data_IF_048833022157
#
_entry.id   IF_048833022157
#
_cell.length_a   1.000
_cell.length_b   1.000
_cell.length_c   1.000
_cell.angle_alpha   90.00
_cell.angle_beta   90.00
_cell.angle_gamma   90.00
#
_symmetry.space_group_name_H-M   'P 1'
#
loop_
_entity.id
_entity.type
_entity.pdbx_description
1 polymer ?
#
# COMPACT_ATOMS: atom_id res chain seq x y z
N UNK A 1 -61.14 -52.17 -46.04
CA UNK A 1 -60.38 -51.78 -44.83
C UNK A 1 -59.49 -51.55 -45.01
N UNK A 2 -58.60 -51.23 -45.44
CA UNK A 2 -57.83 -50.03 -45.37
C UNK A 2 -56.58 -50.29 -44.24
N UNK A 3 -55.03 -50.32 -44.98
CA UNK A 3 -54.28 -49.18 -45.06
C UNK A 3 -53.23 -49.30 -43.69
N UNK A 4 -52.08 -48.67 -43.43
CA UNK A 4 -50.93 -49.20 -44.67
C UNK A 4 -50.23 -48.79 -43.16
N UNK A 5 -48.73 -48.97 -44.11
CA UNK A 5 -47.12 -48.38 -43.94
C UNK A 5 -46.77 -48.20 -42.27
N UNK A 6 -45.80 -48.50 -42.08
CA UNK A 6 -44.19 -47.90 -42.04
C UNK A 6 -43.46 -46.47 -42.38
N UNK A 7 -42.60 -46.26 -41.21
CA UNK A 7 -41.47 -45.38 -40.83
C UNK A 7 -41.86 -43.85 -40.45
N UNK A 8 -41.43 -43.35 -39.80
CA UNK A 8 -41.24 -41.98 -39.50
C UNK A 8 -41.49 -41.39 -38.20
N UNK A 9 -40.22 -40.78 -37.31
CA UNK A 9 -39.41 -39.52 -37.46
C UNK A 9 -40.20 -38.36 -36.55
N UNK A 10 -39.67 -37.40 -36.06
CA UNK A 10 -39.40 -36.45 -35.19
C UNK A 10 -40.29 -36.29 -33.93
N UNK A 11 -39.95 -35.40 -32.62
CA UNK A 11 -40.23 -34.48 -32.55
C UNK A 11 -39.92 -34.44 -30.94
N UNK A 12 -38.70 -33.67 -30.65
CA UNK A 12 -39.01 -32.83 -29.23
C UNK A 12 -37.36 -31.71 -29.26
N UNK A 13 -37.92 -31.10 -30.16
CA UNK A 13 -36.85 -29.66 -29.47
C UNK A 13 -37.41 -28.42 -28.91
N UNK A 14 -36.47 -27.73 -28.20
CA UNK A 14 -36.76 -26.50 -27.13
C UNK A 14 -36.47 -27.12 -25.92
N UNK A 15 -36.09 -26.21 -24.57
CA UNK A 15 -35.20 -24.96 -25.12
C UNK A 15 -33.92 -25.28 -24.23
N UNK A 16 -32.81 -24.97 -24.84
CA UNK A 16 -31.58 -24.67 -23.97
C UNK A 16 -31.71 -22.94 -24.13
N UNK A 17 -32.22 -22.60 -22.81
CA UNK A 17 -32.03 -20.95 -22.67
C UNK A 17 -30.65 -20.76 -22.14
N UNK A 18 -29.81 -20.04 -22.73
CA UNK A 18 -28.45 -20.34 -22.96
C UNK A 18 -28.34 -18.91 -21.82
N UNK A 19 -28.21 -19.14 -20.65
CA UNK A 19 -27.62 -18.21 -19.72
C UNK A 19 -25.93 -17.53 -20.35
N UNK A 20 -26.89 -16.72 -21.23
CA UNK A 20 -25.03 -16.15 -20.92
C UNK A 20 -24.55 -15.38 -19.83
N UNK A 21 -23.27 -15.81 -18.87
CA UNK A 21 -23.17 -14.91 -17.63
C UNK A 21 -23.05 -13.36 -18.30
N UNK A 22 -24.35 -12.72 -17.07
CA UNK A 22 -24.62 -10.96 -17.20
C UNK A 22 -22.75 -10.94 -17.44
N UNK A 23 -22.08 -10.24 -18.42
CA UNK A 23 -21.09 -9.46 -18.07
C UNK A 23 -21.28 -8.50 -17.08
N UNK A 24 -20.76 -8.70 -16.02
CA UNK A 24 -20.75 -7.50 -14.70
C UNK A 24 -20.22 -5.92 -16.01
N UNK A 25 -21.10 -5.30 -15.80
CA UNK A 25 -20.79 -3.95 -17.00
C UNK A 25 -19.75 -3.14 -16.09
N UNK A 26 -18.30 -3.35 -16.70
CA UNK A 26 -17.24 -2.89 -16.17
C UNK A 26 -17.35 -0.83 -15.55
N UNK A 27 -17.64 -0.58 -14.59
CA UNK A 27 -18.05 0.88 -14.46
C UNK A 27 -16.56 1.57 -14.65
N UNK A 28 -17.51 2.56 -15.60
CA UNK A 28 -16.18 3.74 -16.33
C UNK A 28 -15.65 4.72 -15.30
N UNK A 29 -15.88 4.11 -14.17
CA UNK A 29 -14.89 5.37 -13.52
C UNK A 29 -14.54 5.09 -12.07
N UNK A 30 -14.49 3.83 -11.58
CA UNK A 30 -14.16 2.91 -10.87
C UNK A 30 -12.81 2.41 -11.21
N UNK A 31 -12.17 2.59 -9.97
CA UNK A 31 -11.02 1.84 -9.94
C UNK A 31 -9.19 2.80 -9.59
N UNK A 32 -8.28 2.81 -9.65
CA UNK A 32 -7.14 3.51 -9.44
C UNK A 32 -7.02 4.06 -10.96
N UNK A 33 -6.79 5.24 -10.92
CA UNK A 33 -6.22 6.11 -11.78
C UNK A 33 -4.82 6.97 -11.30
N UNK A 34 -3.78 6.67 -12.12
CA UNK A 34 -2.54 7.29 -12.18
C UNK A 34 -2.11 8.13 -13.35
N UNK A 35 -1.42 9.22 -12.65
CA UNK A 35 -1.05 10.19 -13.58
C UNK A 35 -0.40 11.26 -12.93
N UNK A 36 -0.47 12.65 -14.05
CA UNK A 36 0.24 13.66 -13.30
C UNK A 36 -0.99 14.74 -12.94
N UNK A 37 -0.50 16.04 -12.36
CA UNK A 37 -1.44 17.35 -12.48
C UNK A 37 0.09 18.56 -12.76
N UNK A 38 0.06 19.23 -14.13
CA UNK A 38 1.17 19.94 -14.18
C UNK A 38 0.50 21.62 -14.32
N UNK A 39 1.21 22.33 -13.59
CA UNK A 39 1.45 23.82 -13.55
C UNK A 39 1.52 24.42 -14.39
N UNK A 40 0.71 25.77 -14.33
CA UNK A 40 0.65 26.49 -15.89
C UNK A 40 2.06 26.67 -16.06
N UNK A 41 2.48 26.66 -17.47
CA UNK A 41 3.48 26.98 -18.19
C UNK A 41 4.69 25.44 -17.92
N UNK A 42 3.96 24.62 -17.14
CA UNK A 42 4.76 22.85 -17.13
C UNK A 42 5.82 22.43 -16.69
N UNK A 43 6.56 23.40 -16.19
CA UNK A 43 7.71 23.74 -15.15
C UNK A 43 7.37 22.63 -14.08
N UNK A 44 6.03 22.38 -13.30
CA UNK A 44 6.00 21.44 -11.84
C UNK A 44 5.01 20.71 -12.64
N UNK A 45 5.22 18.97 -12.57
CA UNK A 45 4.52 18.04 -12.66
C UNK A 45 4.42 17.30 -11.20
N UNK A 46 3.71 17.25 -10.72
CA UNK A 46 3.52 16.59 -9.51
C UNK A 46 2.63 14.89 -9.87
N UNK A 47 3.23 13.60 -9.44
CA UNK A 47 2.68 12.77 -9.58
C UNK A 47 1.68 12.40 -8.99
N UNK A 48 0.09 11.93 -9.35
CA UNK A 48 -1.02 11.62 -8.44
C UNK A 48 -1.55 10.01 -8.79
N UNK A 49 -1.99 9.52 -7.43
CA UNK A 49 -2.86 8.43 -7.75
C UNK A 49 -3.84 8.70 -7.09
N UNK A 50 -5.11 8.37 -7.70
CA UNK A 50 -6.53 8.81 -7.29
C UNK A 50 -7.39 7.27 -7.48
N UNK A 51 -8.29 7.18 -6.36
CA UNK A 51 -9.05 5.42 -6.45
C UNK A 51 -10.26 6.04 -6.23
N UNK A 52 -11.09 5.51 -7.08
CA UNK A 52 -12.43 5.36 -6.87
C UNK A 52 -13.32 4.30 -6.84
N UNK A 53 -14.00 4.03 -5.63
CA UNK A 53 -15.00 3.09 -5.46
C UNK A 53 -16.37 3.14 -5.87
N UNK A 54 -17.32 2.47 -6.32
CA UNK A 54 -18.41 2.56 -6.25
C UNK A 54 -19.38 2.06 -5.19
N UNK A 55 -20.18 2.92 -4.26
CA UNK A 55 -20.73 2.22 -3.29
C UNK A 55 -22.79 3.39 -3.37
N UNK A 56 -23.31 2.17 -3.36
CA UNK A 56 -24.70 2.39 -3.23
C UNK A 56 -25.45 3.35 -4.34
N UNK A 57 -24.57 3.27 -5.69
CA UNK A 57 -24.96 4.80 -6.84
C UNK A 57 -24.41 6.04 -6.42
N UNK A 58 -23.40 6.02 -5.94
CA UNK A 58 -22.65 6.95 -5.96
C UNK A 58 -20.99 6.91 -6.09
N UNK A 59 -20.18 7.12 -5.82
CA UNK A 59 -18.77 7.17 -5.30
C UNK A 59 -17.81 7.93 -4.28
N UNK A 60 -17.38 6.90 -4.04
CA UNK A 60 -16.16 7.63 -2.66
C UNK A 60 -14.47 7.25 -3.20
N UNK A 61 -13.85 7.86 -2.93
CA UNK A 61 -12.26 7.77 -3.28
C UNK A 61 -11.44 8.35 -2.41
N UNK A 62 -10.21 8.53 -2.81
CA UNK A 62 -9.07 8.90 -2.15
C UNK A 62 -8.14 9.74 -3.10
N UNK A 63 -7.56 10.44 -2.83
CA UNK A 63 -5.93 10.93 -3.46
C UNK A 63 -4.56 10.73 -3.11
N UNK A 64 -3.75 10.65 -3.51
CA UNK A 64 -2.51 10.63 -2.92
C UNK A 64 -1.46 11.33 -3.92
N UNK A 65 -0.13 11.75 -3.15
CA UNK A 65 0.82 12.09 -4.56
C UNK A 65 1.16 13.77 -4.15
N UNK A 66 0.36 14.73 -3.67
CA UNK A 66 0.45 16.12 -3.33
C UNK A 66 1.29 15.94 -1.44
N UNK A 67 1.14 15.43 -0.77
CA UNK A 67 2.24 15.42 0.37
C UNK A 67 2.57 13.81 0.52
N UNK A 68 3.74 13.72 1.06
CA UNK A 68 4.61 12.64 1.48
C UNK A 68 3.58 11.74 2.20
N UNK A 69 3.47 11.26 2.46
CA UNK A 69 2.07 10.33 3.29
C UNK A 69 0.81 10.69 3.57
N UNK A 70 1.07 11.75 2.79
CA UNK A 70 -0.63 11.92 3.18
C UNK A 70 -1.74 11.49 2.28
N UNK A 71 -2.84 10.98 2.35
CA UNK A 71 -3.82 10.35 1.72
C UNK A 71 -5.27 11.44 1.94
N UNK A 72 -6.00 11.94 0.68
CA UNK A 72 -7.07 12.79 1.04
C UNK A 72 -8.11 12.33 0.68
N UNK A 73 -9.43 12.17 1.48
CA UNK A 73 -10.40 11.70 0.86
C UNK A 73 -11.03 12.80 0.09
N UNK A 74 -11.64 12.51 -0.86
CA UNK A 74 -12.45 13.01 -1.64
C UNK A 74 -14.01 13.66 -1.24
N UNK A 75 -14.13 14.76 -1.34
CA UNK A 75 -15.66 15.35 -0.70
C UNK A 75 -16.49 15.28 -1.08
N UNK A 76 -16.36 15.33 -3.07
CA UNK A 76 -17.75 15.13 -3.81
C UNK A 76 -16.99 14.83 -5.38
N UNK A 77 -17.65 13.93 -5.45
CA UNK A 77 -17.71 12.92 -7.01
C UNK A 77 -18.71 12.97 -7.53
N UNK A 78 -18.95 13.92 -8.80
CA UNK A 78 -20.43 13.78 -9.44
C UNK A 78 -20.26 13.36 -11.21
N UNK A 79 -20.48 12.57 -11.76
CA UNK A 79 -20.50 12.00 -12.79
C UNK A 79 -21.23 11.52 -13.69
N UNK A 80 -20.87 12.51 -14.87
CA UNK A 80 -22.31 12.09 -16.17
C UNK A 80 -21.21 10.63 -17.23
N UNK A 81 -21.89 10.81 -18.58
CA UNK A 81 -21.63 9.48 -19.04
C UNK A 81 -19.83 9.49 -19.87
N UNK A 82 -19.64 11.11 -19.60
CA UNK A 82 -18.07 11.17 -20.36
C UNK A 82 -17.33 12.41 -19.46
N UNK A 83 -17.50 12.39 -18.31
CA UNK A 83 -17.08 13.76 -17.56
C UNK A 83 -17.16 13.10 -15.88
N UNK A 84 -16.16 13.64 -15.34
CA UNK A 84 -15.71 13.56 -13.93
C UNK A 84 -15.58 14.63 -13.16
N UNK A 85 -16.12 15.33 -12.46
CA UNK A 85 -16.37 16.37 -11.61
C UNK A 85 -15.58 15.43 -9.92
N UNK A 86 -14.70 16.56 -9.39
CA UNK A 86 -14.34 16.04 -8.25
C UNK A 86 -14.17 17.45 -7.51
N UNK A 87 -14.21 17.13 -5.91
CA UNK A 87 -14.19 18.41 -5.07
C UNK A 87 -13.17 17.31 -3.91
N UNK A 88 -12.05 18.30 -2.96
CA UNK A 88 -11.47 17.78 -1.98
C UNK A 88 -10.77 18.67 -1.48
N UNK A 89 -11.15 18.39 -0.17
CA UNK A 89 -9.85 19.71 0.97
C UNK A 89 -9.45 19.14 1.97
N UNK A 90 -7.87 19.30 2.57
CA UNK A 90 -7.24 19.17 3.58
C UNK A 90 -6.80 19.83 4.17
N UNK A 91 -6.79 19.59 5.13
CA UNK A 91 -5.52 20.49 6.58
C UNK A 91 -4.39 20.51 6.04
N UNK A 92 -3.35 21.22 5.65
CA UNK A 92 -2.09 21.17 5.48
C UNK A 92 -1.11 21.85 6.82
N UNK A 93 0.27 21.58 6.87
CA UNK A 93 1.19 22.42 7.26
C UNK A 93 1.20 23.85 6.60
N UNK A 94 1.04 24.02 5.24
CA UNK A 94 1.02 25.39 4.67
C UNK A 94 -0.02 26.00 4.77
N UNK A 95 -1.29 25.17 5.12
CA UNK A 95 -2.37 26.28 5.09
C UNK A 95 -3.39 24.83 4.17
N UNK A 96 -4.59 25.58 4.46
CA UNK A 96 -6.00 24.50 3.45
C UNK A 96 -5.72 24.54 2.39
N UNK A 97 -5.74 23.35 1.82
CA UNK A 97 -5.33 22.49 0.67
C UNK A 97 -6.51 22.07 0.23
N UNK A 98 -7.42 23.48 -0.89
CA UNK A 98 -8.51 22.77 -2.03
C UNK A 98 -8.03 22.61 -3.57
N UNK A 99 -8.91 21.28 -3.49
CA UNK A 99 -8.65 21.03 -5.00
C UNK A 99 -10.18 20.68 -5.93
N UNK A 100 -10.21 21.31 -6.73
CA UNK A 100 -10.95 20.92 -7.94
C UNK A 100 -10.95 20.17 -9.26
N UNK A 101 -11.08 19.32 -9.81
CA UNK A 101 -10.95 18.83 -11.03
C UNK A 101 -12.35 18.20 -11.79
N UNK A 102 -12.08 18.86 -13.25
CA UNK A 102 -12.89 18.97 -14.38
C UNK A 102 -12.27 17.50 -15.34
N UNK A 103 -12.63 16.28 -15.09
CA UNK A 103 -12.01 15.49 -15.86
C UNK A 103 -12.79 14.95 -17.50
N UNK A 104 -12.09 14.50 -18.47
CA UNK A 104 -13.00 13.88 -19.37
C UNK A 104 -12.19 12.70 -19.65
N UNK A 105 -13.25 11.66 -20.12
CA UNK A 105 -13.06 10.22 -20.30
C UNK A 105 -12.48 9.92 -21.75
N UNK A 106 -11.36 9.86 -21.91
CA UNK A 106 -10.75 9.34 -23.36
C UNK A 106 -10.20 8.11 -23.48
N UNK A 107 -9.36 7.93 -24.15
CA UNK A 107 -7.87 6.75 -24.20
C UNK A 107 -7.10 7.08 -24.48
N UNK A 108 -5.86 6.46 -24.35
CA UNK A 108 -4.50 6.23 -24.48
C UNK A 108 -3.73 5.39 -25.24
N UNK A 109 -2.50 5.68 -26.00
CA UNK A 109 -1.79 4.33 -26.11
C UNK A 109 -1.30 3.87 -24.80
N UNK A 110 -0.76 2.74 -24.47
CA UNK A 110 0.06 1.73 -23.80
C UNK A 110 1.52 2.42 -23.76
N UNK A 111 2.05 2.41 -22.61
CA UNK A 111 3.57 2.82 -22.93
C UNK A 111 4.50 1.59 -23.14
N UNK A 112 3.72 0.43 -23.05
CA UNK A 112 4.47 -0.77 -23.10
C UNK A 112 3.33 -1.94 -23.55
N UNK A 113 2.71 -1.57 -24.43
CA UNK A 113 2.00 -3.11 -25.08
C UNK A 113 0.85 -2.47 -26.11
N UNK A 114 0.08 -3.26 -26.52
CA UNK A 114 -0.98 -3.18 -27.57
C UNK A 114 -2.21 -2.60 -26.87
N UNK A 115 -2.60 -1.84 -27.78
CA UNK A 115 -4.05 -1.41 -27.42
C UNK A 115 -4.33 -0.25 -26.43
N UNK A 116 -5.17 0.72 -26.51
CA UNK A 116 -5.76 1.47 -25.72
C UNK A 116 -5.75 1.45 -23.82
N UNK A 117 -5.67 2.13 -22.69
CA UNK A 117 -6.03 2.23 -21.82
C UNK A 117 -6.91 3.84 -21.51
N UNK A 118 -7.91 3.40 -20.70
CA UNK A 118 -9.09 4.51 -20.57
C UNK A 118 -8.12 5.45 -19.65
N UNK A 119 -8.68 6.94 -19.97
CA UNK A 119 -7.70 8.15 -20.05
C UNK A 119 -8.84 9.38 -19.34
N UNK A 120 -7.98 10.02 -18.03
CA UNK A 120 -8.46 11.22 -17.33
C UNK A 120 -7.76 12.61 -18.34
N UNK A 121 -8.88 13.43 -18.94
CA UNK A 121 -7.60 14.67 -18.78
C UNK A 121 -8.28 15.70 -18.95
N UNK A 122 -8.04 16.89 -18.62
CA UNK A 122 -8.73 17.72 -18.07
C UNK A 122 -7.92 19.28 -16.90
N UNK A 123 -8.93 20.03 -17.27
CA UNK A 123 -8.69 21.28 -16.36
C UNK A 123 -8.98 20.96 -14.76
N UNK A 124 -7.96 21.72 -13.65
CA UNK A 124 -8.19 21.73 -12.47
C UNK A 124 -7.83 23.06 -11.84
N UNK A 125 -8.13 22.97 -10.28
CA UNK A 125 -8.14 24.57 -9.53
C UNK A 125 -7.28 23.72 -8.73
N UNK A 126 -6.32 23.99 -8.38
CA UNK A 126 -5.17 24.05 -6.75
C UNK A 126 -5.51 25.24 -6.05
N UNK A 127 -6.06 25.56 -4.52
CA UNK A 127 -5.66 26.60 -3.57
C UNK A 127 -4.95 25.94 -2.92
N UNK A 128 -3.96 27.16 -2.21
CA UNK A 128 -3.23 26.49 -0.85
C UNK A 128 -3.06 28.20 -0.19
N UNK A 129 -3.92 27.67 0.61
CA UNK A 129 -4.29 29.35 1.66
C UNK A 129 -4.68 29.74 0.83
N UNK A 130 -4.12 31.73 0.29
CA UNK A 130 -4.56 32.34 -0.11
C UNK A 130 -4.21 32.67 -1.69
N UNK A 131 -3.85 31.33 -2.10
CA UNK A 131 -2.95 31.22 -3.34
C UNK A 131 -3.70 29.99 -4.26
N UNK A 132 -4.42 30.52 -5.13
CA UNK A 132 -5.09 29.63 -6.53
C UNK A 132 -4.13 29.60 -7.48
N UNK A 133 -4.15 28.50 -8.28
CA UNK A 133 -4.07 28.04 -9.83
C UNK A 133 -4.51 27.04 -10.50
N UNK A 134 -4.40 27.39 -11.72
CA UNK A 134 -4.64 26.38 -12.74
C UNK A 134 -3.93 25.22 -12.60
N UNK A 135 -4.17 24.28 -12.73
CA UNK A 135 -3.46 23.08 -13.28
C UNK A 135 -4.21 22.06 -14.42
N UNK A 136 -3.31 21.35 -14.95
CA UNK A 136 -3.72 20.21 -15.97
C UNK A 136 -3.93 19.01 -15.24
N UNK A 137 -4.34 18.08 -15.72
CA UNK A 137 -4.86 16.63 -14.96
C UNK A 137 -4.54 15.53 -16.12
N UNK A 138 -3.60 14.58 -16.04
CA UNK A 138 -3.65 13.97 -16.91
C UNK A 138 -3.56 12.09 -15.99
N UNK A 139 -3.88 11.67 -16.24
CA UNK A 139 -4.43 9.94 -15.22
C UNK A 139 -4.64 8.76 -16.47
N UNK A 140 -4.20 7.66 -16.08
CA UNK A 140 -4.23 6.50 -17.24
C UNK A 140 -4.93 5.64 -15.91
N UNK A 141 -6.14 5.04 -16.56
CA UNK A 141 -7.06 4.04 -15.67
C UNK A 141 -5.48 2.62 -15.50
N UNK A 142 -5.36 2.79 -14.25
CA UNK A 142 -4.01 1.44 -13.77
C UNK A 142 -4.47 0.46 -14.20
N UNK A 143 -4.72 -0.52 -15.09
CA UNK A 143 -5.04 -1.84 -14.89
C UNK A 143 -5.10 -2.22 -13.55
N UNK A 144 -6.10 -2.71 -13.29
CA UNK A 144 -6.28 -4.20 -11.96
C UNK A 144 -5.75 -5.01 -12.76
N UNK A 145 -4.46 -4.85 -13.38
CA UNK A 145 -3.84 -6.35 -13.27
C UNK A 145 -4.18 -6.18 -11.75
N UNK A 146 -4.94 -8.15 -11.52
CA UNK A 146 -4.37 -8.34 -10.74
C UNK A 146 -3.09 -9.19 -10.79
N UNK A 147 -2.42 -8.04 -10.82
CA UNK A 147 -1.08 -8.70 -10.25
C UNK A 147 -1.38 -9.40 -8.65
N UNK A 148 -1.67 -10.76 -8.38
CA UNK A 148 -2.40 -11.09 -7.69
C UNK A 148 -0.78 -10.16 -6.29
N UNK A 149 -1.72 -9.22 -5.88
CA UNK A 149 -1.34 -8.81 -4.43
C UNK A 149 -1.31 -9.97 -3.83
N UNK A 150 -0.07 -9.95 -3.51
CA UNK A 150 -0.06 -11.56 -2.38
C UNK A 150 -0.67 -10.62 -1.20
N UNK A 151 -1.92 -11.56 -1.23
CA UNK A 151 -2.66 -11.94 -0.07
C UNK A 151 -1.66 -12.28 0.83
N UNK A 152 -0.69 -11.86 1.67
CA UNK A 152 -0.16 -12.57 2.42
C UNK A 152 -0.93 -12.22 3.79
N UNK A 153 -1.76 -13.86 3.87
CA UNK A 153 -2.13 -14.13 4.81
C UNK A 153 -1.73 -13.31 6.30
N UNK A 154 -2.27 -12.42 6.87
CA UNK A 154 -2.00 -11.63 8.06
C UNK A 154 -2.49 -12.56 9.61
N UNK A 155 -1.07 -13.35 10.11
CA UNK A 155 -0.96 -14.25 10.61
C UNK A 155 0.34 -14.13 11.30
N UNK A 156 0.55 -14.66 12.60
CA UNK A 156 2.13 -14.81 12.65
C UNK A 156 3.01 -15.58 12.19
N UNK A 157 2.71 -16.47 11.68
CA UNK A 157 2.97 -17.24 10.79
C UNK A 157 3.75 -16.85 9.42
N UNK A 158 3.55 -15.87 8.92
CA UNK A 158 4.40 -15.00 8.04
C UNK A 158 5.77 -15.07 8.20
N UNK A 159 6.16 -14.68 9.67
CA UNK A 159 7.32 -14.40 10.17
C UNK A 159 8.11 -15.87 9.92
N UNK A 160 7.91 -16.97 10.03
CA UNK A 160 7.79 -17.99 10.45
C UNK A 160 8.92 -18.72 9.19
N UNK A 161 10.49 -19.46 9.77
CA UNK A 161 11.48 -19.72 9.09
C UNK A 161 12.39 -18.54 8.92
N UNK A 162 13.50 -19.06 7.91
CA UNK A 162 14.96 -17.86 7.62
C UNK A 162 14.89 -17.04 6.71
N UNK A 163 15.52 -16.17 6.69
CA UNK A 163 15.23 -14.65 6.04
C UNK A 163 16.81 -14.17 6.19
N UNK A 164 17.04 -14.39 4.89
CA UNK A 164 18.33 -13.20 4.47
C UNK A 164 17.97 -11.53 4.97
N UNK A 165 18.65 -10.57 5.43
CA UNK A 165 18.34 -9.45 4.80
C UNK A 165 20.07 -8.62 5.08
N UNK A 166 19.24 -7.53 4.55
CA UNK A 166 20.35 -6.03 4.16
C UNK A 166 19.65 -4.96 4.94
N UNK A 167 20.43 -4.19 5.17
CA UNK A 167 19.97 -2.90 6.21
C UNK A 167 21.18 -1.64 6.06
N UNK A 168 20.74 -1.00 5.61
CA UNK A 168 21.41 0.15 5.38
C UNK A 168 21.19 1.50 6.34
N UNK A 169 21.45 2.10 7.32
CA UNK A 169 21.61 2.86 7.80
C UNK A 169 22.34 3.43 8.88
N UNK A 170 22.23 4.64 9.70
CA UNK A 170 22.97 5.35 10.48
C UNK A 170 23.45 4.67 11.87
N UNK A 171 24.63 4.13 12.32
CA UNK A 171 24.96 4.10 13.74
C UNK A 171 24.48 5.53 14.92
N UNK A 172 23.54 4.98 15.52
CA UNK A 172 22.65 5.75 16.06
C UNK A 172 21.98 5.43 17.29
N UNK A 173 23.20 4.92 18.22
CA UNK A 173 22.45 4.79 19.93
C UNK A 173 21.55 5.34 20.47
N UNK A 174 20.28 4.79 21.15
CA UNK A 174 20.35 3.56 21.09
C UNK A 174 19.23 2.32 20.26
N UNK A 175 19.16 3.79 19.32
CA UNK A 175 18.10 2.72 18.50
C UNK A 175 19.09 2.16 16.72
N UNK A 176 20.18 2.17 16.67
CA UNK A 176 20.69 1.89 15.75
C UNK A 176 22.31 1.34 15.99
N UNK A 177 22.48 0.62 15.60
CA UNK A 177 24.04 0.22 15.29
C UNK A 177 24.74 0.28 14.15
N UNK A 178 23.67 0.59 13.17
CA UNK A 178 24.19 1.31 11.59
C UNK A 178 24.41 0.25 10.82
N UNK A 179 24.97 -0.19 9.68
CA UNK A 179 24.68 -0.94 8.10
C UNK A 179 25.01 -2.57 9.00
N UNK A 180 24.25 -3.49 8.54
CA UNK A 180 24.28 -4.33 8.44
C UNK A 180 23.40 -5.58 7.57
N UNK A 181 23.69 -6.62 7.62
CA UNK A 181 23.51 -7.74 6.61
C UNK A 181 23.53 -9.16 7.36
N UNK A 182 22.64 -10.07 7.17
CA UNK A 182 22.96 -11.40 7.91
C UNK A 182 21.71 -12.19 7.90
N UNK A 183 21.24 -13.16 8.56
CA UNK A 183 19.99 -13.96 8.84
C UNK A 183 19.65 -13.75 10.29
N UNK A 184 17.87 -13.97 10.00
CA UNK A 184 16.91 -13.92 10.85
C UNK A 184 16.17 -15.38 10.58
N UNK A 185 16.63 -16.61 11.92
CA UNK A 185 15.43 -17.61 12.07
C UNK A 185 14.53 -17.22 12.70
N UNK A 186 13.62 -17.63 12.67
CA UNK A 186 12.16 -17.21 13.40
C UNK A 186 11.39 -18.80 13.35
N UNK A 187 11.46 -18.90 14.88
CA UNK A 187 10.41 -20.09 15.19
C UNK A 187 9.32 -19.74 15.78
N UNK A 188 8.50 -20.88 15.71
CA UNK A 188 7.05 -20.52 16.63
C UNK A 188 7.12 -20.87 17.67
N UNK A 189 6.63 -20.04 18.81
CA UNK A 189 6.72 -20.05 20.32
C UNK A 189 5.26 -20.94 21.08
N UNK A 190 5.52 -21.83 21.83
CA UNK A 190 4.72 -23.15 22.13
C UNK A 190 3.85 -22.06 23.37
N UNK A 191 2.61 -22.02 23.45
CA UNK A 191 1.27 -21.40 24.39
C UNK A 191 0.78 -19.90 23.50
N UNK A 192 1.02 -19.21 22.51
CA UNK A 192 0.57 -18.22 22.05
C UNK A 192 1.14 -18.00 20.50
N UNK A 193 -0.18 -16.92 20.11
CA UNK A 193 1.01 -16.44 19.01
C UNK A 193 1.62 -15.82 18.31
N UNK A 194 2.96 -16.06 19.04
CA UNK A 194 4.14 -15.69 18.79
C UNK A 194 5.72 -16.58 18.21
N UNK A 195 6.44 -15.57 17.89
CA UNK A 195 7.69 -16.13 17.08
C UNK A 195 8.78 -15.30 17.85
N UNK A 196 9.96 -16.51 17.52
CA UNK A 196 10.85 -16.12 18.58
C UNK A 196 12.26 -16.32 17.01
N UNK A 197 12.82 -14.69 16.75
CA UNK A 197 13.94 -14.65 15.55
C UNK A 197 15.39 -14.78 16.50
N UNK A 198 15.89 -15.33 15.69
CA UNK A 198 17.41 -15.10 16.17
C UNK A 198 18.29 -14.83 15.38
N UNK A 199 18.73 -13.73 15.01
CA UNK A 199 19.42 -13.12 14.30
C UNK A 199 20.91 -13.45 14.24
N UNK A 200 21.85 -13.60 13.44
CA UNK A 200 23.05 -13.75 12.82
C UNK A 200 23.77 -12.56 11.90
N UNK A 201 24.35 -11.41 12.26
CA UNK A 201 24.28 -10.72 11.42
C UNK A 201 26.12 -10.23 11.45
N UNK A 202 26.66 -9.59 10.65
CA UNK A 202 28.02 -9.35 10.21
C UNK A 202 27.53 -7.14 10.83
N UNK A 203 28.83 -6.65 11.19
CA UNK A 203 28.63 -5.17 11.42
C UNK A 203 29.80 -5.20 11.17
N UNK A 204 30.45 -4.23 9.88
CA UNK A 204 32.30 -3.88 10.05
C UNK A 204 32.90 -5.26 9.93
N UNK A 205 32.64 -6.43 9.64
CA UNK A 205 33.34 -7.12 9.54
C UNK A 205 33.41 -8.05 11.00
N UNK A 206 32.58 -7.84 12.11
CA UNK A 206 32.42 -8.35 13.07
C UNK A 206 31.08 -8.62 13.55
N UNK A 207 31.09 -10.03 14.14
CA UNK A 207 29.99 -10.76 14.31
C UNK A 207 29.22 -10.13 15.37
N UNK A 208 27.57 -10.34 15.18
CA UNK A 208 26.42 -9.16 15.76
C UNK A 208 25.72 -10.15 15.92
N UNK A 209 24.89 -10.18 17.27
CA UNK A 209 23.61 -11.18 17.16
C UNK A 209 22.68 -11.00 18.24
N UNK A 210 21.13 -10.75 17.66
CA UNK A 210 19.83 -10.08 18.31
C UNK A 210 19.18 -11.18 18.63
N UNK A 211 18.45 -11.12 19.48
CA UNK A 211 17.10 -12.04 19.58
C UNK A 211 15.54 -11.09 19.67
N UNK A 212 14.88 -10.85 18.36
CA UNK A 212 13.45 -10.49 18.09
C UNK A 212 12.32 -11.76 18.64
N UNK A 213 11.11 -10.89 19.01
CA UNK A 213 10.04 -11.81 19.45
C UNK A 213 8.86 -11.24 18.48
N UNK A 214 8.16 -11.44 17.90
CA UNK A 214 6.86 -11.25 17.00
C UNK A 214 5.89 -11.95 17.71
N UNK A 215 4.80 -10.97 18.39
CA UNK A 215 3.37 -11.21 18.31
C UNK A 215 2.37 -10.68 17.61
N UNK A 216 1.06 -11.42 17.48
CA UNK A 216 -0.04 -10.72 17.01
C UNK A 216 -1.10 -11.14 17.33
N UNK A 217 -1.87 -10.13 17.21
CA UNK A 217 -3.02 -10.48 17.85
C UNK A 217 -3.90 -10.05 16.54
N UNK A 218 -5.25 -11.82 16.25
CA UNK A 218 -5.86 -11.20 14.96
C UNK A 218 -7.17 -10.45 15.36
N UNK A 219 -7.68 -10.56 17.02
CA UNK A 219 -8.64 -9.75 16.96
C UNK A 219 -8.87 -8.23 17.01
N UNK A 220 -7.68 -7.52 17.37
CA UNK A 220 -7.28 -6.54 16.98
C UNK A 220 -6.86 -6.06 16.09
N UNK A 221 -5.96 -7.28 15.04
CA UNK A 221 -5.00 -6.77 14.39
C UNK A 221 -3.66 -6.01 15.01
N UNK A 222 -3.29 -5.82 16.28
CA UNK A 222 -2.36 -5.37 16.80
C UNK A 222 -0.96 -6.37 16.90
N UNK A 223 0.24 -5.93 16.22
CA UNK A 223 1.44 -6.57 16.32
C UNK A 223 2.42 -5.69 17.37
N UNK A 224 2.79 -6.69 18.09
CA UNK A 224 4.01 -6.78 18.97
C UNK A 224 5.62 -6.91 18.78
N UNK A 225 6.52 -6.14 18.77
CA UNK A 225 7.71 -6.28 18.16
C UNK A 225 8.88 -6.13 19.31
N UNK A 226 9.40 -7.02 20.03
CA UNK A 226 10.56 -6.83 21.00
C UNK A 226 11.75 -7.11 20.03
N UNK A 227 12.89 -6.06 20.07
CA UNK A 227 14.12 -6.61 19.94
C UNK A 227 15.28 -6.32 21.30
N UNK A 228 15.91 -7.28 21.47
CA UNK A 228 16.81 -7.67 22.18
C UNK A 228 18.01 -7.66 21.50
N UNK A 229 19.02 -6.47 21.47
CA UNK A 229 20.46 -6.55 21.02
C UNK A 229 21.04 -7.19 22.03
N UNK A 230 22.35 -7.91 21.26
CA UNK A 230 23.60 -8.67 22.40
C UNK A 230 24.39 -7.55 23.34
N UNK A 231 24.29 -6.22 22.72
CA UNK A 231 24.72 -5.15 23.22
C UNK A 231 23.69 -3.90 23.09
N UNK A 232 23.13 -3.03 24.44
CA UNK A 232 22.61 -2.08 24.25
C UNK A 232 21.01 -2.39 24.98
N UNK A 233 20.38 -1.44 24.85
CA UNK A 233 18.65 -1.30 26.08
C UNK A 233 17.86 -2.38 24.63
N UNK A 234 16.45 -2.93 25.57
CA UNK A 234 15.83 -3.52 24.68
C UNK A 234 14.64 -2.78 24.14
N UNK A 235 14.79 -2.93 22.75
CA UNK A 235 13.50 -2.39 22.18
C UNK A 235 12.09 -2.73 22.38
N UNK A 236 10.70 -2.36 22.58
CA UNK A 236 9.49 -2.51 21.94
C UNK A 236 8.64 -1.94 21.46
N UNK A 237 8.45 -2.75 19.87
CA UNK A 237 7.37 -1.35 19.15
C UNK A 237 6.06 -2.29 18.93
N UNK A 238 4.94 -1.74 19.02
CA UNK A 238 3.27 -1.77 18.96
C UNK A 238 3.05 -1.40 17.31
N UNK A 239 2.67 -1.71 17.05
CA UNK A 239 2.13 -1.72 15.32
C UNK A 239 0.91 -1.99 15.06
N UNK A 240 -0.07 -1.51 13.74
CA UNK A 240 -1.22 -1.87 13.53
C UNK A 240 -1.03 -2.61 12.00
N UNK A 241 -1.80 -3.64 12.35
CA UNK A 241 -1.10 -5.03 11.24
C UNK A 241 -2.65 -4.74 10.50
N UNK A 242 -3.22 -3.86 10.32
CA UNK A 242 -5.04 -3.74 9.43
C UNK A 242 -4.74 -4.15 7.81
N UNK A 243 -3.71 -3.15 7.27
CA UNK A 243 -2.99 -3.68 5.89
C UNK A 243 -2.65 -4.78 5.31
N UNK A 244 -3.25 -4.82 4.33
CA UNK A 244 -2.78 -6.38 3.99
C UNK A 244 -0.60 -5.99 3.43
N UNK A 245 -0.78 -4.85 3.14
CA UNK A 245 0.51 -4.49 2.52
C UNK A 245 1.53 -4.15 3.38
N UNK A 246 1.24 -3.56 4.77
CA UNK A 246 2.28 -2.52 5.47
C UNK A 246 1.91 -2.79 7.04
N UNK A 247 3.06 -2.32 7.81
CA UNK A 247 2.61 -2.34 9.26
C UNK A 247 3.09 -1.50 9.75
N UNK A 248 2.63 -0.09 10.74
CA UNK A 248 3.44 0.71 10.80
C UNK A 248 3.38 0.36 12.28
N UNK A 249 4.75 0.43 12.85
CA UNK A 249 5.23 0.11 14.42
C UNK A 249 5.76 1.67 14.58
N UNK A 250 5.65 2.25 16.13
CA UNK A 250 5.87 2.95 17.16
C UNK A 250 6.49 2.13 18.50
N UNK A 251 7.96 2.49 18.56
CA UNK A 251 8.33 1.77 20.00
C UNK A 251 8.54 2.82 21.24
N UNK A 252 8.26 1.93 22.33
CA UNK A 252 8.45 2.81 23.21
C UNK A 252 9.03 3.42 23.15
N UNK A 253 9.08 4.92 23.97
CA UNK A 253 10.03 5.52 24.97
C UNK A 253 10.92 5.15 25.26
N UNK A 254 12.49 4.89 24.34
CA UNK A 254 13.71 4.86 25.11
C UNK A 254 14.54 5.94 25.99
N UNK A 255 14.66 5.81 27.13
CA UNK A 255 15.70 7.07 27.57
C UNK A 255 17.07 6.70 27.96
N UNK A 256 18.27 7.64 27.43
CA UNK A 256 19.26 7.63 27.07
C UNK A 256 20.03 8.59 27.26
N UNK A 257 21.25 8.38 27.54
CA UNK A 257 22.03 9.67 27.87
C UNK A 257 21.36 11.34 28.05
N UNK A 258 20.14 11.46 28.96
CA UNK A 258 19.51 12.20 29.33
C UNK A 258 18.71 12.86 28.10
N UNK A 259 18.32 12.10 27.20
CA UNK A 259 17.19 12.36 25.73
C UNK A 259 15.98 10.76 25.96
N UNK A 260 15.25 11.06 25.27
CA UNK A 260 14.01 10.34 24.86
C UNK A 260 14.32 9.70 23.21
N UNK A 261 13.81 8.73 23.01
CA UNK A 261 14.45 8.50 21.59
C UNK A 261 13.26 7.24 21.17
N UNK A 262 12.36 8.05 19.99
CA UNK A 262 11.17 6.61 19.86
C UNK A 262 11.74 6.61 18.21
N UNK A 263 11.87 5.04 18.01
CA UNK A 263 11.61 4.55 16.59
C UNK A 263 10.33 4.55 15.75
N UNK A 264 10.15 4.77 14.38
CA UNK A 264 8.98 4.86 13.96
C UNK A 264 9.65 3.35 12.61
N UNK A 265 8.91 2.32 12.54
CA UNK A 265 9.53 1.74 11.63
C UNK A 265 7.83 1.52 10.61
N UNK A 266 8.47 1.80 9.30
CA UNK A 266 7.12 1.20 8.55
C UNK A 266 7.81 -0.21 8.06
N UNK A 267 7.15 -1.44 7.97
CA UNK A 267 7.12 -2.77 7.07
C UNK A 267 6.34 -2.45 6.06
N UNK A 268 6.82 -2.53 5.08
CA UNK A 268 6.44 -2.93 3.98
C UNK A 268 6.29 -4.56 3.40
N UNK A 269 4.84 -5.30 3.06
CA UNK A 269 5.16 -6.84 2.90
C UNK A 269 5.13 -7.37 1.49
N UNK A 270 5.97 -7.38 0.82
CA UNK A 270 5.65 -6.98 -0.82
C UNK A 270 5.61 -8.53 -1.46
N UNK A 271 5.79 -9.78 -0.66
CA UNK A 271 5.59 -10.87 -1.11
C UNK A 271 5.29 -11.81 0.31
N UNK A 272 4.63 -12.88 0.00
CA UNK A 272 5.34 -14.04 1.46
C UNK A 272 6.13 -14.65 1.49
N UNK A 273 7.56 -14.37 0.44
CA UNK A 273 8.95 -14.59 0.66
C UNK A 273 9.70 -13.18 0.92
N UNK A 274 8.94 -11.87 0.52
CA UNK A 274 9.90 -10.84 0.96
C UNK A 274 8.95 -9.53 1.96
N UNK A 275 9.32 -9.06 2.65
CA UNK A 275 9.26 -7.60 3.04
C UNK A 275 10.48 -6.69 3.11
N UNK A 276 10.44 -5.35 3.03
CA UNK A 276 11.06 -3.94 3.53
C UNK A 276 10.91 -3.66 4.61
N UNK A 277 11.26 -2.74 5.02
CA UNK A 277 11.27 -1.92 6.51
C UNK A 277 12.07 -0.42 6.44
N UNK A 278 11.11 0.36 6.55
CA UNK A 278 12.00 1.80 6.30
C UNK A 278 11.85 2.59 8.11
N UNK A 279 13.16 2.80 8.36
CA UNK A 279 12.92 3.27 10.21
C UNK A 279 13.96 4.49 9.78
N UNK A 280 12.67 5.68 11.01
CA UNK A 280 12.75 6.69 11.01
C UNK A 280 12.72 7.04 13.02
N UNK A 281 13.47 7.95 13.35
CA UNK A 281 13.53 7.97 14.61
C UNK A 281 13.02 9.77 14.66
N UNK A 282 12.76 9.68 16.22
CA UNK A 282 12.93 10.93 17.30
C UNK A 282 13.37 11.26 17.96
N UNK A 283 14.05 12.59 18.64
CA UNK A 283 14.57 12.91 20.04
C UNK A 283 14.27 13.80 20.55
N UNK A 284 13.61 13.77 21.44
CA UNK A 284 12.95 14.69 22.80
C UNK A 284 11.48 14.91 22.15
N UNK A 285 11.01 14.08 21.23
CA UNK A 285 9.59 14.74 20.53
C UNK A 285 9.71 15.34 19.55
N UNK A 286 11.05 15.87 18.97
CA UNK A 286 11.38 16.56 17.71
C UNK A 286 10.66 15.57 16.47
N UNK A 287 11.24 16.68 15.73
CA UNK A 287 10.30 15.72 14.09
C UNK A 287 11.13 14.42 13.94
N UNK A 288 10.44 13.59 13.14
CA UNK A 288 10.80 12.19 12.71
C UNK A 288 11.72 12.55 11.69
N UNK A 289 12.70 11.65 11.27
CA UNK A 289 13.87 11.78 10.73
C UNK A 289 14.45 10.52 10.23
N UNK A 290 14.65 10.27 9.11
CA UNK A 290 15.38 9.23 8.29
C UNK A 290 16.38 8.28 8.99
N UNK A 291 16.38 6.96 9.59
CA UNK A 291 17.61 6.21 9.80
C UNK A 291 17.92 5.36 8.95
N UNK A 292 16.91 4.83 8.42
CA UNK A 292 17.97 3.49 7.91
C UNK A 292 16.69 3.20 6.86
N UNK A 293 16.67 1.72 6.13
CA UNK A 293 15.83 1.18 5.41
C UNK A 293 16.84 -0.64 5.19
N UNK A 294 15.88 -1.50 5.60
CA UNK A 294 16.01 -3.13 5.36
C UNK A 294 15.73 -3.58 4.09
N UNK A 295 16.20 -4.88 3.80
CA UNK A 295 15.33 -5.55 2.88
C UNK A 295 15.54 -6.97 3.16
N UNK A 296 14.53 -7.75 3.23
CA UNK A 296 14.13 -9.03 4.12
C UNK A 296 13.76 -9.93 2.97
N UNK A 297 14.46 -11.09 2.27
CA UNK A 297 14.36 -12.33 1.54
C UNK A 297 14.01 -13.57 2.00
N UNK A 298 13.23 -14.45 1.99
CA UNK A 298 13.23 -15.54 2.62
C UNK A 298 14.70 -16.37 2.02
N UNK A 299 14.95 -16.92 2.59
CA UNK A 299 16.16 -17.63 2.66
C UNK A 299 15.09 -19.17 2.11
N UNK A 300 15.83 -19.90 0.41
CA UNK A 300 15.11 -21.03 0.26
C UNK A 300 15.95 -22.20 0.79
#
# INVERSE_FOLDING_TARGET
>A
MTMAQRLGLLFMLALLVSQAPAEAQDDPWTGSWRGTVTAPGGDIETTVTMTLIAEGGSYTGLLTGFAPGAEVQLDSIDTSDDQLTIATSADTALGPLELSYSLTRGERPRPRGRGTAAALDGPGQVTLGDHGFDVEVSLTRARRTDIPQPQVDQRVGYFSGRWTFDYTGGDFPPLSVGTRSGTVTFTALEGGPFVEGRVEAEIYGEAYTETWTIGFNEESQSVVWREQPSEGPVRLALGDWSSPIGITFLTLPLEADGNVYVLRRLMQVASETSFSVTDEFSVDGGPFRRLGNGAFLRAN
#
